data_IF_938732558306
#
_entry.id   IF_938732558306
#
_cell.length_a   1.000
_cell.length_b   1.000
_cell.length_c   1.000
_cell.angle_alpha   90.00
_cell.angle_beta   90.00
_cell.angle_gamma   90.00
#
_symmetry.space_group_name_H-M   'P 1'
#
loop_
_entity.id
_entity.type
_entity.pdbx_description
1 polymer ?
#
# COMPACT_ATOMS: atom_id res chain seq x y z
N UNK A 1 1.52 -12.14 -0.72
CA UNK A 1 0.83 -10.30 -1.29
C UNK A 1 0.82 -10.20 0.60
N UNK A 2 0.63 -8.59 0.81
CA UNK A 2 0.13 -8.46 1.86
C UNK A 2 -1.02 -7.34 1.37
N UNK A 3 -2.14 -8.07 1.74
CA UNK A 3 -3.46 -7.78 2.06
C UNK A 3 -4.10 -6.58 1.00
N UNK A 4 -3.39 -6.93 -0.11
CA UNK A 4 -3.66 -6.39 -1.44
C UNK A 4 -4.34 -7.58 -2.89
N UNK A 5 -5.53 -6.88 -3.19
CA UNK A 5 -6.04 -6.94 -4.51
C UNK A 5 -6.45 -6.05 -5.68
N UNK A 6 -5.58 -4.99 -5.32
CA UNK A 6 -5.42 -3.43 -6.17
C UNK A 6 -7.12 -2.63 -5.82
N UNK A 7 -7.01 -1.62 -6.47
CA UNK A 7 -8.53 -0.82 -6.04
C UNK A 7 -9.92 -1.16 -6.89
N UNK A 8 -10.87 -0.34 -6.17
CA UNK A 8 -12.13 -0.70 -6.85
C UNK A 8 -11.66 -0.18 -8.48
N UNK A 9 -12.50 -1.64 -9.45
CA UNK A 9 -12.77 -1.01 -10.34
C UNK A 9 -13.23 -0.06 -11.25
N UNK A 10 -12.62 0.73 -12.38
CA UNK A 10 -12.74 2.25 -12.59
C UNK A 10 -13.77 1.89 -13.70
N UNK A 11 -14.85 3.06 -14.40
CA UNK A 11 -15.51 2.75 -15.61
C UNK A 11 -15.21 3.70 -16.29
N UNK A 12 -14.90 3.10 -17.85
CA UNK A 12 -14.66 3.84 -18.84
C UNK A 12 -14.57 5.49 -18.71
N UNK A 13 -16.09 5.27 -18.91
CA UNK A 13 -16.59 7.20 -18.83
C UNK A 13 -15.90 7.95 -17.83
N UNK A 14 -15.03 7.09 -17.25
CA UNK A 14 -14.65 8.19 -15.93
C UNK A 14 -13.05 8.99 -16.28
N UNK A 15 -12.29 8.17 -17.81
CA UNK A 15 -11.35 8.56 -18.43
C UNK A 15 -11.63 9.94 -18.95
N UNK A 16 -12.37 10.56 -19.59
CA UNK A 16 -11.94 11.88 -20.10
C UNK A 16 -12.26 13.25 -18.53
N UNK A 17 -12.66 12.56 -17.80
CA UNK A 17 -12.81 13.20 -16.24
C UNK A 17 -11.11 12.93 -16.03
N UNK A 18 -10.53 12.06 -15.77
CA UNK A 18 -9.19 11.47 -15.54
C UNK A 18 -7.78 12.20 -16.00
N UNK A 19 -8.32 12.13 -17.32
CA UNK A 19 -7.25 12.64 -18.33
C UNK A 19 -6.93 14.42 -18.44
N UNK A 20 -8.45 14.91 -18.19
CA UNK A 20 -8.43 15.76 -17.94
C UNK A 20 -8.07 16.52 -16.50
N UNK A 21 -8.23 16.25 -15.61
CA UNK A 21 -7.67 16.56 -14.08
C UNK A 21 -5.67 16.22 -14.24
N UNK A 22 -5.23 15.09 -14.86
CA UNK A 22 -3.75 14.64 -14.81
C UNK A 22 -3.33 15.83 -15.91
N UNK A 23 -3.97 16.44 -17.05
CA UNK A 23 -3.52 17.25 -17.74
C UNK A 23 -2.97 18.77 -16.87
N UNK A 24 -4.55 18.95 -16.17
CA UNK A 24 -4.32 20.15 -15.45
C UNK A 24 -3.02 19.84 -14.48
N UNK A 25 -2.67 19.02 -13.56
CA UNK A 25 -2.00 18.72 -12.83
C UNK A 25 -1.04 18.97 -12.97
N UNK A 26 -0.38 18.01 -14.38
CA UNK A 26 1.30 18.57 -14.99
C UNK A 26 0.81 19.65 -15.18
N UNK A 27 0.49 20.40 -15.82
CA UNK A 27 0.52 22.03 -16.32
C UNK A 27 0.75 23.16 -14.36
N UNK A 28 0.02 22.62 -14.06
CA UNK A 28 -0.69 23.96 -12.82
C UNK A 28 0.26 23.25 -11.42
N UNK A 29 0.54 22.51 -11.47
CA UNK A 29 0.85 21.40 -9.68
C UNK A 29 2.50 21.31 -10.26
N UNK A 30 2.60 21.54 -9.16
CA UNK A 30 4.37 21.60 -8.80
C UNK A 30 4.17 21.00 -6.98
N UNK A 31 3.88 19.51 -6.87
CA UNK A 31 3.58 18.61 -5.83
C UNK A 31 5.27 19.22 -4.97
N UNK A 32 5.08 18.73 -3.94
CA UNK A 32 6.30 18.66 -3.03
C UNK A 32 5.64 17.72 -1.66
N UNK A 33 6.75 17.46 -0.73
CA UNK A 33 6.59 16.22 0.25
C UNK A 33 6.68 17.74 0.82
N UNK A 34 6.24 17.96 2.31
CA UNK A 34 6.30 18.05 4.00
C UNK A 34 8.14 17.53 4.23
N UNK A 35 8.35 18.95 4.45
CA UNK A 35 9.84 18.29 5.59
C UNK A 35 9.10 18.53 7.03
N UNK A 36 10.72 18.29 7.79
CA UNK A 36 10.54 17.60 8.88
C UNK A 36 11.87 18.83 9.40
N UNK A 37 11.97 19.14 10.86
CA UNK A 37 13.42 19.49 11.14
C UNK A 37 14.12 18.03 12.00
N UNK A 38 13.56 17.12 11.71
CA UNK A 38 14.51 15.67 12.22
C UNK A 38 13.89 14.44 11.70
N UNK A 39 14.97 13.62 12.10
CA UNK A 39 14.34 12.23 11.61
C UNK A 39 13.29 11.59 12.87
N UNK A 40 13.54 12.25 14.18
CA UNK A 40 12.75 12.25 15.03
C UNK A 40 11.28 12.70 14.64
N UNK A 41 11.15 13.81 14.28
CA UNK A 41 10.13 14.59 13.57
C UNK A 41 9.23 13.63 12.74
N UNK A 42 10.11 12.95 11.68
CA UNK A 42 9.50 11.80 11.24
C UNK A 42 8.93 11.01 11.55
N UNK A 43 9.66 10.29 12.59
CA UNK A 43 9.38 9.14 13.06
C UNK A 43 8.28 9.11 13.78
N UNK A 44 7.85 10.47 14.55
CA UNK A 44 6.43 10.96 15.36
C UNK A 44 5.51 10.86 14.14
N UNK A 45 5.70 11.24 13.44
CA UNK A 45 4.61 11.33 11.92
C UNK A 45 4.08 10.08 11.41
N UNK A 46 5.45 9.17 11.48
CA UNK A 46 5.37 7.87 11.21
C UNK A 46 4.31 6.86 12.11
N UNK A 47 4.50 7.46 13.26
CA UNK A 47 3.62 6.73 14.16
C UNK A 47 2.45 7.35 14.69
N UNK A 48 2.15 8.75 14.38
CA UNK A 48 0.92 9.01 14.40
C UNK A 48 -0.20 9.02 13.22
N UNK A 49 0.45 7.83 12.13
CA UNK A 49 0.25 7.05 10.67
C UNK A 49 -0.73 5.57 11.24
N UNK A 50 0.58 4.87 12.16
CA UNK A 50 0.24 3.91 12.38
C UNK A 50 0.65 4.00 14.54
N UNK A 51 -0.11 3.89 15.15
CA UNK A 51 -0.02 3.54 16.65
C UNK A 51 0.63 2.36 17.19
N UNK A 52 0.54 1.85 16.62
CA UNK A 52 1.32 0.39 16.81
C UNK A 52 2.62 -0.05 16.46
N UNK A 53 3.16 1.12 15.47
CA UNK A 53 4.79 0.99 15.20
C UNK A 53 5.51 1.50 16.82
N UNK A 54 6.46 0.80 17.25
CA UNK A 54 6.77 0.84 18.37
C UNK A 54 8.23 2.10 17.69
N UNK A 55 8.69 3.07 18.32
CA UNK A 55 9.97 4.11 18.66
C UNK A 55 10.92 3.72 17.29
N UNK A 56 11.60 2.39 17.78
CA UNK A 56 12.95 1.70 18.01
C UNK A 56 12.12 1.83 15.65
N UNK A 57 11.64 0.64 15.84
CA UNK A 57 11.00 0.29 13.82
C UNK A 57 10.96 1.99 13.82
N UNK A 58 9.90 3.25 14.14
CA UNK A 58 9.79 4.18 13.76
C UNK A 58 11.16 4.94 13.40
N UNK A 59 11.78 4.95 14.11
CA UNK A 59 13.66 5.82 13.95
C UNK A 59 14.26 4.83 12.78
N UNK A 60 14.01 3.81 12.68
CA UNK A 60 14.70 3.29 11.23
C UNK A 60 14.12 3.06 10.63
N UNK A 61 12.87 3.29 9.90
CA UNK A 61 12.08 3.24 8.73
C UNK A 61 12.21 5.00 8.59
N UNK A 62 12.76 6.35 9.52
CA UNK A 62 11.93 7.62 9.32
C UNK A 62 13.78 7.56 8.67
N UNK A 63 14.88 6.62 8.74
CA UNK A 63 15.89 6.91 8.31
C UNK A 63 16.50 6.19 6.97
N UNK A 64 16.01 5.65 6.77
CA UNK A 64 15.14 5.17 5.12
C UNK A 64 14.39 5.57 4.38
N UNK A 65 13.69 6.31 4.87
CA UNK A 65 12.60 6.47 3.72
C UNK A 65 13.16 7.85 3.95
N UNK A 66 13.73 8.90 4.59
CA UNK A 66 13.93 9.97 4.48
C UNK A 66 15.77 10.60 4.36
N UNK A 67 15.40 11.46 3.60
CA UNK A 67 17.14 12.13 3.47
C UNK A 67 17.24 13.27 3.94
N UNK A 68 18.18 14.20 4.47
CA UNK A 68 18.73 15.17 4.81
C UNK A 68 18.72 16.15 3.59
N UNK A 69 18.42 17.63 3.59
CA UNK A 69 18.44 18.16 2.48
C UNK A 69 18.79 19.48 3.05
N UNK A 70 19.30 20.29 2.99
CA UNK A 70 19.76 21.91 3.58
C UNK A 70 19.09 22.17 5.11
N UNK A 71 19.80 21.20 5.89
CA UNK A 71 19.16 21.04 7.39
C UNK A 71 18.06 20.33 7.64
N UNK A 72 17.12 19.99 6.80
CA UNK A 72 15.95 19.45 7.60
C UNK A 72 15.50 18.15 6.52
N UNK A 73 14.59 17.34 7.03
CA UNK A 73 14.61 15.89 6.41
C UNK A 73 13.71 15.88 5.66
N UNK A 74 13.70 15.45 4.22
CA UNK A 74 11.93 15.51 3.45
C UNK A 74 12.34 13.96 3.34
N UNK A 75 11.41 13.58 2.84
CA UNK A 75 11.07 12.03 1.85
C UNK A 75 11.91 11.56 0.64
N UNK A 76 12.16 10.49 1.21
CA UNK A 76 13.19 10.10 -0.16
C UNK A 76 12.42 9.64 -1.16
N UNK A 77 11.51 10.61 -1.96
CA UNK A 77 10.53 10.24 -2.83
C UNK A 77 10.91 11.38 -3.75
N UNK A 78 9.95 10.78 -5.31
CA UNK A 78 9.88 11.79 -6.14
C UNK A 78 8.17 12.48 -5.90
N UNK A 79 7.98 13.65 -5.49
CA UNK A 79 6.88 14.18 -5.56
C UNK A 79 5.90 14.15 -6.14
N UNK A 80 6.23 13.95 -7.81
CA UNK A 80 5.20 13.32 -8.63
C UNK A 80 4.45 12.13 -8.60
N UNK A 81 4.81 10.84 -7.67
CA UNK A 81 3.78 10.77 -7.10
C UNK A 81 2.33 10.70 -6.43
N UNK A 82 2.53 12.28 -6.06
CA UNK A 82 1.37 12.63 -5.74
C UNK A 82 0.29 13.32 -6.91
N UNK A 83 1.18 13.34 -7.75
CA UNK A 83 0.08 13.58 -9.26
C UNK A 83 -0.77 12.47 -9.63
N UNK A 84 -2.07 12.12 -10.30
CA UNK A 84 -3.10 11.47 -10.43
C UNK A 84 -2.73 10.55 -11.64
N UNK A 85 -2.31 9.32 -11.50
CA UNK A 85 -2.61 8.48 -12.74
C UNK A 85 -3.42 8.67 -13.79
N UNK A 86 -3.39 9.19 -14.93
CA UNK A 86 -4.34 9.38 -16.39
C UNK A 86 -4.55 8.21 -16.60
N UNK A 87 -3.91 6.85 -16.64
CA UNK A 87 -4.67 5.46 -16.60
C UNK A 87 -5.63 5.12 -15.37
N UNK A 88 -6.85 4.41 -15.42
CA UNK A 88 -7.79 4.31 -14.51
C UNK A 88 -7.12 2.35 -14.30
N UNK A 89 -7.81 2.20 -12.83
CA UNK A 89 -7.50 1.18 -12.55
C UNK A 89 -8.21 0.16 -13.31
N UNK A 90 -7.70 -0.74 -14.01
CA UNK A 90 -8.21 -1.59 -14.69
C UNK A 90 -8.36 -3.34 -14.17
N UNK A 91 -9.59 -3.76 -13.36
CA UNK A 91 -9.77 -4.32 -12.46
C UNK A 91 -9.42 -5.75 -13.84
N UNK A 92 -10.27 -5.85 -14.75
CA UNK A 92 -10.02 -6.92 -15.66
C UNK A 92 -8.54 -7.29 -15.96
N UNK A 93 -8.12 -6.54 -16.60
CA UNK A 93 -6.68 -6.72 -16.62
C UNK A 93 -5.76 -6.97 -15.39
N UNK A 94 -5.97 -6.65 -14.52
CA UNK A 94 -5.46 -6.84 -12.78
C UNK A 94 -5.49 -8.15 -12.71
N UNK A 95 -7.03 -8.41 -13.27
CA UNK A 95 -7.83 -10.12 -12.67
C UNK A 95 -7.08 -11.27 -14.07
N UNK A 96 -6.82 -10.45 -15.21
CA UNK A 96 -5.84 -11.36 -16.08
C UNK A 96 -4.76 -11.72 -15.84
N UNK A 97 -3.92 -11.22 -15.14
CA UNK A 97 -2.79 -11.08 -14.83
C UNK A 97 -2.72 -12.34 -13.54
N UNK A 98 -3.33 -11.98 -12.41
CA UNK A 98 -3.72 -13.15 -11.30
C UNK A 98 -3.97 -14.38 -11.90
N UNK A 99 -5.13 -14.60 -12.56
CA UNK A 99 -4.82 -15.97 -13.32
C UNK A 99 -4.02 -16.40 -14.20
N UNK A 100 -2.81 -15.53 -14.47
CA UNK A 100 -1.82 -16.17 -15.18
C UNK A 100 -0.59 -16.46 -13.62
N UNK A 101 -0.69 -16.00 -13.04
CA UNK A 101 -0.04 -16.51 -12.09
C UNK A 101 0.12 -18.15 -11.41
N UNK A 102 0.94 -18.67 -12.33
CA UNK A 102 1.96 -20.23 -12.01
C UNK A 102 2.22 -20.73 -10.19
N UNK A 103 2.72 -19.31 -10.11
CA UNK A 103 3.42 -19.33 -8.21
C UNK A 103 2.12 -20.08 -7.79
N UNK A 104 2.71 -20.57 -6.63
CA UNK A 104 1.99 -20.57 -5.26
C UNK A 104 1.76 -19.16 -5.07
N UNK A 105 0.80 -18.85 -4.15
CA UNK A 105 0.45 -17.53 -3.76
C UNK A 105 0.33 -17.48 -2.23
N UNK A 106 1.12 -17.12 -1.28
CA UNK A 106 0.35 -17.12 0.32
C UNK A 106 -0.32 -15.39 0.08
N UNK A 107 -1.53 -15.14 0.70
CA UNK A 107 -2.04 -14.20 1.45
C UNK A 107 -2.21 -13.99 2.20
N UNK A 108 -2.04 -12.76 3.33
CA UNK A 108 -1.98 -12.62 4.45
C UNK A 108 -2.68 -11.09 4.83
N UNK A 109 -3.18 -11.01 5.60
CA UNK A 109 -4.55 -9.99 6.22
C UNK A 109 -4.06 -10.00 8.04
N UNK A 110 -4.15 -8.82 8.05
CA UNK A 110 -4.07 -8.45 9.27
C UNK A 110 -5.58 -8.54 9.85
N UNK A 111 -6.06 -9.13 11.00
CA UNK A 111 -7.47 -9.41 11.91
C UNK A 111 -8.10 -8.59 12.14
N UNK A 112 -7.35 -7.20 12.21
CA UNK A 112 -7.95 -5.57 12.81
C UNK A 112 -7.85 -4.62 11.17
N UNK A 113 -7.45 -5.19 9.90
CA UNK A 113 -7.30 -4.72 9.33
C UNK A 113 -8.71 -3.63 8.19
N UNK A 114 -8.72 -2.64 8.37
CA UNK A 114 -9.85 -1.90 7.61
C UNK A 114 -9.97 -1.72 6.35
N UNK A 115 -8.65 -2.42 5.57
CA UNK A 115 -8.52 -2.08 3.95
C UNK A 115 -9.82 -2.13 2.92
N UNK A 116 -10.45 -3.30 3.46
CA UNK A 116 -11.07 -3.54 2.41
C UNK A 116 -12.67 -2.22 1.93
N UNK A 117 -12.71 -1.96 3.90
CA UNK A 117 -13.75 -0.89 3.84
C UNK A 117 -13.14 0.08 3.49
N UNK A 118 -12.24 0.77 3.46
CA UNK A 118 -11.62 2.10 3.38
C UNK A 118 -11.70 2.14 1.63
N UNK A 119 -11.89 1.11 0.81
CA UNK A 119 -11.80 0.45 -0.41
C UNK A 119 -13.24 0.45 -0.78
N UNK A 120 -14.25 0.23 -0.34
CA UNK A 120 -15.50 -0.23 -0.36
C UNK A 120 -15.22 -1.17 -1.42
N UNK A 121 -14.94 -2.48 -1.24
CA UNK A 121 -14.27 -3.43 -2.05
C UNK A 121 -15.68 -4.49 -1.17
N UNK A 122 -16.88 -4.33 -1.62
CA UNK A 122 -17.66 -6.05 -0.77
C UNK A 122 -16.81 -7.19 -0.70
N UNK A 123 -17.67 -7.90 0.38
CA UNK A 123 -16.54 -9.26 0.13
C UNK A 123 -16.80 -10.40 -0.56
N UNK A 124 -17.75 -10.15 -1.74
CA UNK A 124 -18.07 -10.60 -3.21
C UNK A 124 -16.57 -10.32 -3.88
N UNK A 125 -16.65 -9.19 -3.87
CA UNK A 125 -15.85 -8.77 -4.92
C UNK A 125 -14.38 -9.03 -4.25
N UNK A 126 -14.07 -9.34 -3.00
CA UNK A 126 -12.78 -9.92 -2.56
C UNK A 126 -12.55 -11.20 -2.81
N UNK A 127 -13.72 -11.93 -2.68
CA UNK A 127 -13.79 -13.04 -2.88
C UNK A 127 -13.39 -13.59 -4.22
N UNK A 128 -13.71 -13.24 -5.61
CA UNK A 128 -13.58 -12.98 -6.84
C UNK A 128 -12.55 -12.87 -7.13
N UNK A 129 -11.92 -11.78 -6.54
CA UNK A 129 -10.23 -11.48 -6.75
C UNK A 129 -9.53 -12.99 -6.30
N UNK A 130 -9.29 -13.48 -5.30
CA UNK A 130 -8.76 -14.56 -4.68
C UNK A 130 -8.59 -15.74 -5.29
N UNK A 131 -10.41 -15.55 -5.96
CA UNK A 131 -9.89 -16.85 -6.74
C UNK A 131 -9.82 -16.85 -8.28
N UNK A 132 -8.98 -16.01 -8.65
CA UNK A 132 -8.25 -15.32 -9.59
C UNK A 132 -6.89 -16.36 -9.62
N UNK A 133 -6.69 -16.42 -8.37
CA UNK A 133 -5.51 -17.46 -8.40
C UNK A 133 -5.81 -18.64 -8.12
N UNK A 134 -4.64 -19.99 -8.85
CA UNK A 134 -4.69 -20.68 -8.93
C UNK A 134 -4.66 -21.74 -7.59
N UNK A 135 -3.27 -21.20 -7.08
CA UNK A 135 -3.08 -21.87 -5.53
C UNK A 135 -2.86 -20.76 -4.77
N UNK A 136 -3.95 -20.64 -3.55
CA UNK A 136 -4.24 -19.27 -2.69
C UNK A 136 -3.36 -20.23 -1.60
N UNK A 137 -2.79 -19.46 -0.58
CA UNK A 137 -2.72 -20.10 0.66
C UNK A 137 -3.15 -18.56 1.40
N UNK A 138 -4.45 -18.96 2.05
CA UNK A 138 -4.51 -17.65 3.12
C UNK A 138 -3.88 -17.80 4.60
N UNK A 139 -3.05 -16.39 5.56
CA UNK A 139 -3.01 -15.94 6.73
C UNK A 139 -4.13 -14.85 7.25
N UNK A 140 -4.39 -15.11 7.97
CA UNK A 140 -4.55 -13.54 9.18
C UNK A 140 -3.62 -13.58 10.48
N UNK A 141 -3.33 -12.44 10.73
CA UNK A 141 -2.31 -12.25 11.76
C UNK A 141 -3.39 -11.52 12.78
N UNK A 142 -3.10 -11.91 14.19
CA UNK A 142 -3.78 -10.97 14.92
C UNK A 142 -2.95 -10.22 15.46
N UNK A 143 -3.48 -9.21 16.24
CA UNK A 143 -2.99 -7.91 16.74
C UNK A 143 -2.42 -6.70 15.66
N UNK A 144 -2.83 -6.84 14.70
CA UNK A 144 -2.18 -6.82 13.17
C UNK A 144 -3.37 -5.69 12.00
N UNK A 145 -3.15 -4.44 11.52
CA UNK A 145 -4.05 -4.16 11.03
C UNK A 145 -3.47 -3.86 9.29
N UNK A 146 -3.88 -3.25 8.48
CA UNK A 146 -2.96 -2.99 7.28
C UNK A 146 -1.80 -3.14 6.91
N UNK A 147 -1.10 -2.41 8.06
CA UNK A 147 0.25 -2.20 7.82
C UNK A 147 1.11 -3.63 8.65
N UNK A 148 0.48 -4.92 8.62
CA UNK A 148 0.68 -5.83 9.17
C UNK A 148 2.07 -6.46 9.27
N UNK A 149 3.00 -6.03 8.44
CA UNK A 149 5.00 -5.80 8.76
C UNK A 149 4.93 -4.87 9.31
N UNK A 150 4.31 -3.77 9.78
CA UNK A 150 5.05 -2.94 10.85
C UNK A 150 4.36 -3.64 12.29
N UNK A 151 3.28 -4.07 12.04
CA UNK A 151 2.44 -4.79 13.69
C UNK A 151 3.24 -5.53 14.19
N UNK A 152 3.08 -6.82 13.20
CA UNK A 152 3.73 -8.19 13.83
C UNK A 152 4.41 -8.94 12.46
N UNK A 153 5.53 -7.85 12.62
CA UNK A 153 6.92 -8.64 11.74
C UNK A 153 7.50 -9.99 11.72
N UNK A 154 7.51 -9.88 13.25
CA UNK A 154 8.25 -11.48 13.39
C UNK A 154 7.20 -12.62 13.20
N UNK A 155 5.97 -12.39 13.45
CA UNK A 155 4.59 -13.47 12.91
C UNK A 155 4.44 -13.57 11.62
N UNK A 156 4.83 -12.23 10.82
CA UNK A 156 4.95 -12.31 9.29
C UNK A 156 5.84 -13.25 8.62
N UNK A 157 7.42 -12.55 9.46
CA UNK A 157 8.23 -13.97 8.85
C UNK A 157 8.46 -15.40 9.34
N UNK A 158 7.32 -15.60 10.19
CA UNK A 158 7.18 -16.96 10.33
C UNK A 158 6.22 -17.77 9.28
N UNK A 159 5.20 -17.10 9.38
CA UNK A 159 4.49 -17.32 8.13
C UNK A 159 4.68 -17.05 6.89
N UNK A 160 5.96 -16.17 6.58
CA UNK A 160 6.40 -16.70 5.00
C UNK A 160 7.75 -18.06 5.10
N UNK A 161 7.91 -17.84 6.16
CA UNK A 161 8.95 -18.88 6.22
C UNK A 161 8.44 -20.26 6.13
N UNK A 162 7.18 -20.50 6.66
CA UNK A 162 6.60 -21.69 6.91
C UNK A 162 5.40 -21.87 5.19
N UNK A 163 5.65 -20.69 4.73
CA UNK A 163 5.08 -21.07 3.31
C UNK A 163 5.92 -21.33 2.52
N UNK A 164 7.06 -21.16 2.72
CA UNK A 164 8.55 -21.42 1.95
C UNK A 164 8.95 -22.54 1.70
N UNK A 165 8.92 -23.22 3.44
CA UNK A 165 9.81 -24.59 3.69
C UNK A 165 10.87 -23.97 4.17
#
# INVERSE_FOLDING_TARGET
>A
DLEGFGLRGARAEQAPKRYAQWLGELADKKPSFRDYDSFEALADRLRGNNPRLSRDKASFLARHWGMEKEGRVQLASDPAHKLVNPVLYRLEEAEACWRSVAAPVLWVAGAESKAAEFLKLPPQDLAARKACFRELTERVISDAGHMLHHDQPERLAEVIEEFLG
#
